data_IF_906608234388
#
_entry.id   IF_906608234388
#
_cell.length_a   1.000
_cell.length_b   1.000
_cell.length_c   1.000
_cell.angle_alpha   90.00
_cell.angle_beta   90.00
_cell.angle_gamma   90.00
#
_symmetry.space_group_name_H-M   'P 1'
#
loop_
_entity.id
_entity.type
_entity.pdbx_description
1 polymer ?
#
# COMPACT_ATOMS: atom_id res chain seq x y z
N UNK A 1 55.60 32.38 16.86
CA UNK A 1 54.60 33.44 17.05
C UNK A 1 53.56 32.27 16.95
N UNK A 2 52.79 31.96 18.04
CA UNK A 2 51.16 31.77 18.22
C UNK A 2 50.41 32.16 18.36
N UNK A 3 49.56 32.49 17.46
CA UNK A 3 48.01 33.20 17.67
C UNK A 3 47.07 32.12 18.30
N UNK A 4 46.64 32.26 19.29
CA UNK A 4 45.64 31.82 20.19
C UNK A 4 44.68 32.38 19.86
N UNK A 5 43.45 31.78 19.24
CA UNK A 5 42.19 32.00 18.58
C UNK A 5 41.23 31.39 20.69
N UNK A 6 40.78 32.85 20.40
CA UNK A 6 39.26 32.46 21.76
C UNK A 6 38.07 31.77 21.11
N UNK A 7 37.52 30.93 21.68
CA UNK A 7 36.07 30.87 21.01
C UNK A 7 34.81 31.67 21.93
N UNK A 8 34.15 32.06 21.25
CA UNK A 8 33.04 32.67 21.95
C UNK A 8 32.26 31.93 23.05
N UNK A 9 31.80 32.73 24.21
CA UNK A 9 31.47 31.98 25.15
C UNK A 9 29.66 32.46 24.68
N UNK A 10 28.86 31.16 24.69
CA UNK A 10 27.30 31.80 24.67
C UNK A 10 26.56 31.98 26.17
N UNK A 11 26.24 33.37 26.43
CA UNK A 11 25.54 33.16 27.39
C UNK A 11 24.05 32.75 26.57
N UNK A 12 23.64 31.79 28.37
CA UNK A 12 22.50 32.24 28.52
C UNK A 12 21.43 32.67 28.52
N UNK A 13 20.33 32.66 27.55
CA UNK A 13 19.10 33.16 27.74
C UNK A 13 18.21 32.39 27.80
N UNK A 14 17.90 31.74 28.90
CA UNK A 14 16.70 31.17 29.58
C UNK A 14 14.84 32.20 30.02
N UNK A 15 14.70 32.30 28.73
CA UNK A 15 13.22 32.93 28.72
C UNK A 15 12.06 32.28 28.76
N UNK A 16 11.76 32.10 30.08
CA UNK A 16 10.44 31.39 30.04
C UNK A 16 9.52 32.29 29.85
N UNK A 17 8.63 32.41 28.30
CA UNK A 17 7.20 32.60 28.46
C UNK A 17 6.25 32.18 28.83
N UNK A 18 5.68 32.01 29.69
CA UNK A 18 4.48 31.44 30.33
C UNK A 18 3.28 31.91 29.87
N UNK A 19 2.86 31.84 28.41
CA UNK A 19 1.90 31.85 27.78
C UNK A 19 0.41 31.33 28.60
N UNK A 20 -0.18 32.31 28.89
CA UNK A 20 -1.60 32.63 29.59
C UNK A 20 -2.73 31.67 28.88
N UNK A 21 -2.88 30.20 29.57
CA UNK A 21 -4.21 29.18 28.51
C UNK A 21 -5.11 30.35 29.02
N UNK A 22 -6.25 30.64 28.15
CA UNK A 22 -7.72 31.02 28.25
C UNK A 22 -8.36 29.71 28.87
N UNK A 23 -8.93 30.34 30.59
CA UNK A 23 -9.42 29.65 31.53
C UNK A 23 -10.94 29.70 30.72
N UNK A 24 -11.06 29.05 29.33
CA UNK A 24 -12.83 28.69 29.30
C UNK A 24 -12.99 26.93 28.92
N UNK A 25 -13.64 26.30 30.08
CA UNK A 25 -14.94 25.91 30.28
C UNK A 25 -15.33 25.45 31.98
N UNK A 26 -16.18 25.71 32.53
CA UNK A 26 -16.81 24.77 33.44
C UNK A 26 -16.60 23.33 33.26
N UNK A 27 -16.01 22.19 34.12
CA UNK A 27 -15.39 20.83 33.92
C UNK A 27 -16.72 20.32 35.13
N UNK A 28 -17.87 20.34 34.88
CA UNK A 28 -18.85 19.29 35.93
C UNK A 28 -19.82 18.85 34.89
N UNK A 29 -19.40 18.18 33.68
CA UNK A 29 -20.64 17.19 33.01
C UNK A 29 -19.65 15.40 33.38
N UNK A 30 -20.24 14.86 33.95
CA UNK A 30 -20.27 13.49 34.00
C UNK A 30 -20.38 13.20 32.63
N UNK A 31 -18.64 12.58 31.93
CA UNK A 31 -18.69 11.83 30.91
C UNK A 31 -19.01 10.40 31.71
N UNK A 32 -20.23 9.66 31.88
CA UNK A 32 -20.14 8.77 31.07
C UNK A 32 -19.68 7.78 30.26
N UNK A 33 -18.71 7.68 30.44
CA UNK A 33 -17.91 7.03 29.34
C UNK A 33 -19.02 5.55 29.10
N UNK A 34 -19.40 5.19 27.70
CA UNK A 34 -20.32 4.75 27.12
C UNK A 34 -19.32 3.01 27.55
N UNK A 35 -19.61 2.48 28.95
CA UNK A 35 -19.05 1.08 29.10
C UNK A 35 -20.08 0.15 28.49
N UNK A 36 -19.88 -0.10 26.74
CA UNK A 36 -20.51 -0.92 26.18
C UNK A 36 -19.81 -2.20 26.13
N UNK A 37 -19.54 -2.79 27.46
CA UNK A 37 -19.06 -4.45 27.60
C UNK A 37 -19.52 -5.20 27.80
N UNK A 38 -21.05 -5.22 27.24
CA UNK A 38 -22.17 -6.10 28.05
C UNK A 38 -21.31 -7.52 27.43
N UNK A 39 -21.65 -8.43 28.26
CA UNK A 39 -20.91 -10.10 28.62
C UNK A 39 -21.16 -10.67 27.07
N UNK A 40 -21.92 -10.16 25.99
CA UNK A 40 -22.32 -10.85 24.35
C UNK A 40 -21.67 -10.26 23.42
N UNK A 41 -20.80 -9.78 23.30
CA UNK A 41 -19.90 -8.94 22.34
C UNK A 41 -19.43 -10.42 21.43
N UNK A 42 -20.13 -10.34 20.55
CA UNK A 42 -19.40 -11.52 19.10
C UNK A 42 -18.37 -10.95 18.55
N UNK A 43 -17.46 -11.78 18.90
CA UNK A 43 -16.30 -11.40 18.19
C UNK A 43 -16.40 -10.48 16.72
N UNK A 44 -15.73 -9.66 16.89
CA UNK A 44 -16.13 -8.51 15.76
C UNK A 44 -15.19 -8.70 14.26
N UNK A 45 -14.80 -10.35 14.31
CA UNK A 45 -14.61 -10.63 13.09
C UNK A 45 -15.05 -12.09 12.68
N UNK A 46 -15.42 -11.94 11.44
CA UNK A 46 -16.37 -13.49 11.05
C UNK A 46 -15.76 -14.35 11.41
N UNK A 47 -16.15 -15.63 11.16
CA UNK A 47 -15.35 -17.13 11.24
C UNK A 47 -14.58 -16.97 9.68
N UNK A 48 -15.56 -17.02 8.46
CA UNK A 48 -15.23 -16.39 7.02
C UNK A 48 -13.38 -15.66 7.16
N UNK A 49 -13.46 -13.99 7.52
CA UNK A 49 -12.51 -13.26 7.61
C UNK A 49 -11.51 -14.19 8.57
N UNK A 50 -11.61 -14.50 9.71
CA UNK A 50 -10.41 -15.61 10.23
C UNK A 50 -10.18 -16.62 9.51
N UNK A 51 -10.48 -17.09 8.99
CA UNK A 51 -9.88 -18.30 7.94
C UNK A 51 -9.20 -17.80 6.91
N UNK A 52 -9.30 -16.39 6.35
CA UNK A 52 -8.57 -16.12 5.09
C UNK A 52 -7.61 -15.30 5.66
N UNK A 53 -7.75 -14.64 6.98
CA UNK A 53 -6.17 -14.31 7.76
C UNK A 53 -5.17 -15.28 8.08
N UNK A 54 -6.03 -16.53 8.65
CA UNK A 54 -5.23 -17.52 9.01
C UNK A 54 -4.57 -18.34 8.04
N UNK A 55 -4.66 -18.19 6.79
CA UNK A 55 -5.13 -18.60 5.06
C UNK A 55 -3.37 -17.55 4.98
N UNK A 56 -3.98 -16.06 4.90
CA UNK A 56 -2.91 -15.17 4.29
C UNK A 56 -1.57 -15.22 5.14
N UNK A 57 -1.25 -15.27 6.56
CA UNK A 57 -0.52 -15.50 7.38
C UNK A 57 0.68 -16.80 7.57
N UNK A 58 -0.52 -17.66 6.86
CA UNK A 58 0.43 -19.11 6.85
C UNK A 58 1.49 -18.96 5.35
N UNK A 59 0.85 -18.46 4.68
CA UNK A 59 1.19 -18.12 3.01
C UNK A 59 2.24 -16.85 3.27
N UNK A 60 2.41 -15.97 4.25
CA UNK A 60 3.04 -15.08 3.96
C UNK A 60 4.80 -15.64 4.62
N UNK A 61 4.54 -16.22 6.10
CA UNK A 61 5.44 -16.86 6.52
C UNK A 61 6.17 -17.95 5.45
N UNK A 62 4.98 -19.20 5.24
CA UNK A 62 5.70 -19.62 3.84
C UNK A 62 6.91 -18.84 2.95
N UNK A 63 6.88 -17.70 2.50
CA UNK A 63 6.84 -16.72 1.60
C UNK A 63 8.45 -16.25 2.22
N UNK A 64 8.16 -15.95 3.47
CA UNK A 64 9.03 -14.97 3.94
C UNK A 64 10.30 -15.62 4.51
N UNK A 65 10.00 -16.83 5.07
CA UNK A 65 10.45 -17.81 6.19
C UNK A 65 10.95 -19.26 5.16
N UNK A 66 10.82 -19.49 3.99
CA UNK A 66 11.68 -20.55 3.23
C UNK A 66 12.97 -20.32 3.23
N UNK A 67 13.11 -21.45 3.37
CA UNK A 67 15.09 -21.76 3.30
C UNK A 67 15.77 -20.78 2.47
N UNK A 68 15.20 -20.90 1.38
CA UNK A 68 15.57 -21.02 -0.16
C UNK A 68 15.53 -19.30 -0.62
N UNK A 69 14.64 -18.71 -0.17
CA UNK A 69 13.96 -17.01 0.08
C UNK A 69 14.59 -16.21 0.72
N UNK A 70 14.83 -17.01 2.59
CA UNK A 70 15.17 -15.36 3.38
C UNK A 70 16.43 -15.69 3.52
N UNK A 71 17.97 -15.75 2.44
CA UNK A 71 18.92 -15.45 2.64
C UNK A 71 18.82 -13.90 1.66
N UNK A 72 17.84 -14.21 0.44
CA UNK A 72 17.98 -13.16 -0.56
C UNK A 72 17.02 -12.27 -0.20
N UNK A 73 15.91 -12.57 1.00
CA UNK A 73 15.16 -10.99 1.89
C UNK A 73 16.14 -10.51 2.84
N UNK A 74 17.03 -11.14 3.79
CA UNK A 74 18.35 -10.13 4.51
C UNK A 74 19.15 -9.83 3.15
N UNK A 75 20.09 -10.12 2.46
CA UNK A 75 20.87 -9.41 1.54
C UNK A 75 19.90 -8.28 0.89
N UNK A 76 18.68 -8.24 0.73
CA UNK A 76 17.66 -6.92 0.41
C UNK A 76 17.69 -6.03 1.17
N UNK A 77 17.37 -6.54 2.62
CA UNK A 77 17.57 -5.34 3.78
C UNK A 77 18.91 -4.71 4.30
N UNK A 78 19.94 -5.47 3.82
CA UNK A 78 21.25 -5.29 4.07
C UNK A 78 21.44 -4.55 3.23
N UNK A 79 21.11 -4.91 1.68
CA UNK A 79 21.50 -3.41 0.69
C UNK A 79 20.82 -1.97 0.82
N UNK A 80 19.62 -2.35 1.76
CA UNK A 80 19.26 -0.66 2.22
C UNK A 80 20.11 0.08 3.04
N UNK A 81 20.37 1.55 2.77
CA UNK A 81 21.10 1.95 3.81
C UNK A 81 20.01 2.96 5.18
N UNK A 82 18.37 2.39 4.47
CA UNK A 82 17.55 3.18 5.37
C UNK A 82 16.84 1.89 6.01
N UNK A 83 16.61 2.10 7.62
CA UNK A 83 16.67 0.72 8.27
C UNK A 83 14.81 0.53 8.12
N UNK A 84 14.20 1.72 7.71
CA UNK A 84 12.57 1.54 7.78
C UNK A 84 12.56 0.90 6.14
N UNK A 85 13.08 1.18 4.65
CA UNK A 85 13.06 1.24 3.91
C UNK A 85 12.77 -0.37 3.02
N UNK A 86 14.10 -0.52 3.61
CA UNK A 86 14.63 -2.36 3.48
C UNK A 86 13.31 -3.44 3.63
N UNK A 87 13.37 -2.78 5.27
CA UNK A 87 12.10 -4.49 5.53
C UNK A 87 10.67 -3.93 4.87
N UNK A 88 10.50 -2.39 4.54
CA UNK A 88 8.94 -2.13 3.87
C UNK A 88 8.95 -3.03 2.46
N UNK A 89 10.05 -2.92 1.42
CA UNK A 89 9.85 -3.25 0.52
C UNK A 89 9.82 -4.93 -0.01
N UNK A 90 10.36 -5.35 1.34
CA UNK A 90 10.00 -6.89 1.73
C UNK A 90 8.71 -7.22 1.78
N UNK A 91 7.99 -6.47 2.79
CA UNK A 91 6.52 -6.71 3.42
C UNK A 91 5.35 -6.32 1.95
N UNK A 92 6.11 -5.25 1.41
CA UNK A 92 5.14 -4.88 0.11
C UNK A 92 5.50 -5.97 -1.23
N UNK A 93 6.42 -6.41 -1.57
CA UNK A 93 6.78 -7.37 -2.73
C UNK A 93 5.99 -8.93 -1.80
N UNK A 94 5.90 -9.30 -0.51
CA UNK A 94 5.60 -10.22 -0.01
C UNK A 94 3.42 -10.28 -0.39
N UNK A 95 3.29 -8.50 0.31
CA UNK A 95 1.39 -8.46 0.30
C UNK A 95 1.18 -8.67 -1.21
N UNK A 96 1.78 -8.47 -1.97
CA UNK A 96 1.60 -7.53 -3.30
C UNK A 96 1.63 -9.49 -4.16
N UNK A 97 2.50 -10.04 -3.93
CA UNK A 97 2.51 -11.38 -4.14
C UNK A 97 1.63 -12.46 -3.67
N UNK A 98 1.29 -11.93 -2.42
CA UNK A 98 0.42 -12.66 -1.68
C UNK A 98 -1.35 -12.36 -2.30
N UNK A 99 -1.74 -11.48 -2.84
CA UNK A 99 -2.35 -10.60 -3.57
C UNK A 99 -2.78 -11.32 -4.78
N UNK A 100 -1.43 -10.90 -5.84
CA UNK A 100 -1.70 -11.68 -6.99
C UNK A 100 -2.02 -13.01 -7.21
N UNK A 101 -1.42 -14.29 -6.25
CA UNK A 101 -1.12 -15.22 -6.20
C UNK A 101 -3.14 -15.57 -5.81
N UNK A 102 -4.15 -15.22 -4.56
CA UNK A 102 -5.13 -15.40 -4.36
C UNK A 102 -6.05 -15.10 -5.59
N UNK A 103 -5.75 -13.88 -6.63
CA UNK A 103 -6.23 -13.30 -7.40
C UNK A 103 -6.65 -14.82 -8.95
N UNK A 104 -5.08 -15.38 -8.78
CA UNK A 104 -5.05 -16.26 -9.96
C UNK A 104 -5.83 -17.72 -9.56
N UNK A 105 -6.28 -17.64 -8.36
CA UNK A 105 -7.12 -19.17 -8.42
C UNK A 105 -8.49 -18.67 -7.79
N UNK A 106 -8.81 -16.97 -8.15
CA UNK A 106 -10.24 -16.39 -8.31
C UNK A 106 -10.55 -16.22 -6.66
N UNK A 107 -9.72 -15.56 -6.04
CA UNK A 107 -9.86 -15.47 -4.22
C UNK A 107 -9.37 -14.50 -4.12
N UNK A 108 -10.13 -13.47 -3.82
CA UNK A 108 -10.51 -12.12 -3.57
C UNK A 108 -10.19 -12.27 -1.66
N UNK A 109 -8.71 -11.38 -1.39
CA UNK A 109 -9.07 -11.09 -0.04
C UNK A 109 -9.58 -10.14 0.14
N UNK A 110 -10.12 -9.99 2.15
CA UNK A 110 -10.44 -9.04 2.32
C UNK A 110 -9.28 -7.87 2.36
N UNK A 111 -9.71 -6.15 2.00
CA UNK A 111 -8.93 -5.39 2.33
C UNK A 111 -8.48 -5.23 4.12
N UNK A 112 -8.93 -5.57 4.91
CA UNK A 112 -9.25 -5.96 6.28
C UNK A 112 -7.94 -7.16 6.30
N UNK A 113 -8.38 -7.95 5.85
CA UNK A 113 -7.36 -9.01 6.04
C UNK A 113 -6.46 -8.92 5.71
N UNK A 114 -5.78 -7.99 4.84
CA UNK A 114 -4.62 -7.95 3.83
C UNK A 114 -3.90 -6.72 4.72
N UNK A 115 -4.75 -5.70 5.68
CA UNK A 115 -4.28 -4.75 6.25
C UNK A 115 -3.79 -5.06 7.56
N UNK A 116 -4.52 -5.67 8.67
CA UNK A 116 -4.29 -6.55 9.49
C UNK A 116 -2.94 -7.47 9.32
N UNK A 117 -2.83 -8.57 8.26
CA UNK A 117 -2.05 -9.39 8.14
C UNK A 117 -1.09 -8.55 7.45
N UNK A 118 -0.83 -7.36 6.82
CA UNK A 118 0.21 -6.80 6.73
C UNK A 118 1.07 -5.94 7.76
N UNK A 119 0.47 -5.78 8.91
CA UNK A 119 0.87 -5.28 9.87
C UNK A 119 1.64 -6.36 11.02
N UNK A 120 0.69 -7.32 11.09
CA UNK A 120 1.39 -8.07 12.03
C UNK A 120 2.90 -9.09 11.18
N UNK A 121 2.42 -9.55 10.36
CA UNK A 121 3.23 -9.89 9.09
C UNK A 121 4.79 -8.66 9.07
N UNK A 122 4.70 -7.74 9.64
CA UNK A 122 5.91 -6.54 9.57
C UNK A 122 6.60 -6.70 10.81
N UNK A 123 5.18 -6.57 11.88
CA UNK A 123 5.65 -7.40 13.51
C UNK A 123 7.28 -8.51 13.30
N UNK A 124 6.14 -9.33 13.24
CA UNK A 124 7.18 -10.39 13.03
C UNK A 124 8.50 -10.50 12.39
N UNK A 125 8.10 -10.13 10.79
CA UNK A 125 9.72 -9.77 10.35
C UNK A 125 10.61 -9.24 10.51
N UNK A 126 10.18 -8.33 11.57
CA UNK A 126 11.36 -7.10 12.20
C UNK A 126 12.07 -8.17 13.59
N UNK A 127 11.30 -8.59 14.09
CA UNK A 127 11.77 -9.34 15.21
C UNK A 127 12.44 -10.37 14.68
N UNK A 128 12.67 -11.04 13.84
CA UNK A 128 13.65 -11.86 13.05
C UNK A 128 14.62 -11.24 12.20
N UNK A 129 14.48 -10.35 11.90
CA UNK A 129 15.91 -9.19 11.82
C UNK A 129 16.27 -8.59 12.59
N UNK A 130 15.82 -8.57 14.27
CA UNK A 130 16.49 -8.32 14.89
C UNK A 130 17.28 -9.13 15.65
N UNK A 131 16.53 -10.39 15.36
CA UNK A 131 17.65 -11.73 15.77
C UNK A 131 18.49 -12.29 15.09
N UNK A 132 18.60 -11.47 13.78
CA UNK A 132 19.94 -11.29 12.84
C UNK A 132 20.54 -10.30 12.99
N UNK A 133 20.14 -8.99 13.94
CA UNK A 133 21.27 -8.08 14.13
C UNK A 133 21.19 -7.33 13.38
N UNK A 134 20.12 -7.39 11.92
CA UNK A 134 19.85 -5.91 11.51
C UNK A 134 18.89 -4.67 11.86
N UNK A 135 19.01 -4.56 13.58
CA UNK A 135 18.25 -3.19 14.16
C UNK A 135 18.17 -3.96 15.32
N UNK A 136 17.84 -2.96 16.47
CA UNK A 136 16.80 -2.82 17.21
C UNK A 136 15.62 -2.32 16.26
N UNK A 137 14.31 -2.87 16.88
CA UNK A 137 13.07 -2.05 15.98
C UNK A 137 12.24 -1.89 17.61
N UNK A 138 12.23 -0.77 17.54
CA UNK A 138 10.87 -0.17 18.76
C UNK A 138 10.34 0.26 17.67
N UNK A 139 8.78 0.03 18.84
CA UNK A 139 7.38 0.47 18.12
C UNK A 139 7.37 1.29 17.02
N UNK A 140 7.94 2.75 17.65
CA UNK A 140 7.90 3.55 16.19
C UNK A 140 8.83 3.02 14.54
N UNK A 141 9.57 2.45 15.01
CA UNK A 141 10.28 1.99 13.82
C UNK A 141 9.35 0.63 13.30
N UNK A 142 8.85 -0.50 14.06
CA UNK A 142 7.62 -1.22 13.31
C UNK A 142 6.55 -0.17 12.79
N UNK A 143 5.95 0.92 13.33
CA UNK A 143 4.97 1.76 12.70
C UNK A 143 5.63 2.33 11.34
N UNK A 144 6.72 2.61 10.96
CA UNK A 144 7.54 3.15 10.11
C UNK A 144 7.56 2.43 9.63
N UNK A 145 8.17 1.35 9.27
CA UNK A 145 8.08 0.13 8.75
C UNK A 145 6.83 -0.27 7.82
N UNK A 146 6.16 -0.21 8.73
CA UNK A 146 4.12 -0.92 8.27
C UNK A 146 3.77 0.18 7.34
N UNK A 147 3.86 1.64 8.11
CA UNK A 147 2.95 2.90 7.30
C UNK A 147 3.72 3.23 5.36
N UNK A 148 5.36 2.44 5.68
CA UNK A 148 6.19 2.32 4.85
C UNK A 148 5.92 1.50 3.02
N UNK A 149 5.12 0.23 3.67
CA UNK A 149 5.15 -0.40 3.13
C UNK A 149 3.73 -0.34 2.42
N UNK A 150 3.06 0.53 3.39
CA UNK A 150 1.79 0.92 2.69
C UNK A 150 1.52 1.38 2.02
N UNK A 151 2.40 2.99 1.31
CA UNK A 151 2.81 3.88 0.70
C UNK A 151 3.79 3.12 -0.22
N UNK A 152 4.21 2.61 -0.25
CA UNK A 152 4.85 1.52 -1.39
C UNK A 152 3.60 0.68 -2.24
N UNK A 153 2.77 -0.14 -1.33
CA UNK A 153 2.20 -0.77 -2.36
C UNK A 153 1.14 0.11 -2.59
N UNK A 154 0.74 1.21 -2.26
CA UNK A 154 -0.04 2.42 -3.18
C UNK A 154 0.48 2.39 -3.90
N UNK A 155 1.46 2.79 -4.28
CA UNK A 155 2.26 3.20 -5.12
C UNK A 155 2.47 2.11 -6.38
N UNK A 156 2.62 1.00 -5.87
CA UNK A 156 2.39 -0.29 -6.84
C UNK A 156 1.47 -0.50 -7.90
N UNK A 157 0.21 -0.30 -6.71
CA UNK A 157 -1.34 -0.13 -7.53
C UNK A 157 -1.23 0.53 -8.17
N UNK A 158 -0.95 2.08 -8.37
CA UNK A 158 -0.90 2.97 -9.15
C UNK A 158 -0.35 2.87 -10.49
N UNK A 159 0.95 2.21 -10.59
CA UNK A 159 2.27 1.93 -11.55
C UNK A 159 1.29 0.93 -12.16
N UNK A 160 0.55 -0.14 -11.91
CA UNK A 160 0.09 -1.23 -12.40
C UNK A 160 -1.35 -0.92 -12.90
N UNK A 161 -1.49 0.58 -12.52
CA UNK A 161 -2.84 0.67 -13.01
C UNK A 161 -4.88 0.06 -12.66
N UNK A 162 -4.15 -0.40 -11.21
CA UNK A 162 -5.36 -0.92 -10.49
C UNK A 162 -5.80 0.33 -9.81
N UNK A 163 -4.98 1.16 -8.98
CA UNK A 163 -5.64 2.70 -8.49
C UNK A 163 -5.63 3.73 -9.46
N UNK A 164 -6.99 3.78 -9.35
CA UNK A 164 -7.66 5.08 -10.59
C UNK A 164 -7.45 6.25 -9.55
N UNK A 165 -6.50 7.07 -9.49
CA UNK A 165 -6.50 8.24 -8.55
C UNK A 165 -7.13 9.18 -8.91
N UNK A 166 -7.63 9.27 -10.23
CA UNK A 166 -8.28 10.04 -10.64
C UNK A 166 -9.92 9.82 -10.63
N UNK A 167 -9.99 8.77 -10.35
CA UNK A 167 -11.57 8.60 -9.91
C UNK A 167 -11.61 8.65 -8.49
N UNK A 168 -10.23 8.66 -7.43
CA UNK A 168 -10.52 8.48 -6.08
C UNK A 168 -10.63 10.54 -6.15
N UNK A 169 -9.59 11.43 -6.21
CA UNK A 169 -9.99 12.49 -6.67
C UNK A 169 -11.13 13.41 -6.86
N UNK A 170 -11.71 12.38 -8.05
CA UNK A 170 -13.17 13.03 -8.03
C UNK A 170 -14.06 12.28 -7.25
N UNK A 171 -13.93 11.72 -6.04
CA UNK A 171 -14.93 10.96 -5.53
C UNK A 171 -14.86 11.71 -4.14
N UNK A 172 -13.44 12.61 -4.17
CA UNK A 172 -13.13 13.79 -3.01
C UNK A 172 -13.67 14.78 -2.93
N UNK A 173 -13.42 15.19 -3.92
CA UNK A 173 -14.36 16.54 -5.00
C UNK A 173 -15.75 16.41 -4.12
N UNK A 174 -16.06 15.21 -4.63
CA UNK A 174 -17.75 14.92 -4.38
C UNK A 174 -17.94 14.92 -3.05
N UNK A 175 -16.97 14.37 -1.90
CA UNK A 175 -17.17 14.28 -0.79
C UNK A 175 -17.48 15.77 0.11
N UNK A 176 -16.24 16.37 -0.54
CA UNK A 176 -16.50 18.04 0.04
C UNK A 176 -17.60 18.95 -0.93
N UNK A 177 -18.15 18.68 -2.02
CA UNK A 177 -19.32 19.22 -2.26
C UNK A 177 -20.67 18.76 -1.33
N UNK A 178 -20.55 17.59 -1.05
CA UNK A 178 -21.46 16.96 -0.22
C UNK A 178 -21.92 17.44 1.25
N UNK A 179 -20.22 17.80 1.87
CA UNK A 179 -20.01 18.64 3.55
C UNK A 179 -20.39 19.96 3.33
N UNK A 180 -20.10 20.73 2.31
CA UNK A 180 -20.50 21.92 1.95
C UNK A 180 -21.88 22.38 1.79
N UNK A 181 -22.56 21.28 1.22
CA UNK A 181 -24.17 21.12 1.05
C UNK A 181 -24.73 20.93 2.32
N UNK A 182 -24.02 20.14 3.68
CA UNK A 182 -24.56 19.66 4.63
C UNK A 182 -25.61 18.44 4.35
N UNK A 183 -24.69 17.29 3.24
CA UNK A 183 -25.39 16.30 1.99
C UNK A 183 -24.18 15.08 2.66
N UNK A 184 -23.07 15.12 3.69
CA UNK A 184 -21.94 14.37 3.85
C UNK A 184 -22.84 12.46 4.50
N UNK A 185 -24.15 12.54 5.06
CA UNK A 185 -24.41 11.55 5.38
C UNK A 185 -25.26 10.77 4.24
N UNK A 186 -25.94 11.16 3.70
CA UNK A 186 -26.75 10.44 2.33
C UNK A 186 -25.77 9.64 1.36
N UNK A 187 -24.40 10.86 1.13
CA UNK A 187 -23.11 10.37 0.23
C UNK A 187 -22.13 9.19 0.95
N UNK A 188 -22.28 9.27 2.17
CA UNK A 188 -21.83 8.14 2.91
C UNK A 188 -22.38 6.47 3.02
N UNK A 189 -24.01 7.21 3.36
CA UNK A 189 -24.65 5.93 3.02
C UNK A 189 -25.26 5.37 1.72
N UNK A 190 -24.60 6.09 0.68
CA UNK A 190 -24.46 5.55 -0.92
C UNK A 190 -23.34 5.08 -0.95
N UNK A 191 -22.04 5.45 -0.54
CA UNK A 191 -20.82 4.27 -0.80
C UNK A 191 -21.07 3.51 -0.06
N UNK A 192 -21.35 2.94 0.88
CA UNK A 192 -21.43 1.78 1.95
C UNK A 192 -22.73 0.71 1.08
N UNK A 193 -23.58 1.39 0.55
CA UNK A 193 -24.53 0.43 -0.32
C UNK A 193 -24.07 -0.23 -1.00
N UNK A 194 -22.92 0.85 -2.08
CA UNK A 194 -22.74 0.05 -3.37
C UNK A 194 -21.50 -1.60 -3.06
N UNK A 195 -21.85 -2.09 -2.43
CA UNK A 195 -21.25 -3.70 -2.52
C UNK A 195 -19.84 -3.46 -3.84
N UNK A 196 -18.64 -3.36 -3.11
CA UNK A 196 -17.75 -3.98 -4.11
C UNK A 196 -17.24 -4.91 -4.74
N UNK A 197 -17.96 -5.98 -4.42
CA UNK A 197 -18.52 -7.28 -4.99
C UNK A 197 -19.30 -7.18 -6.48
N UNK A 198 -20.52 -6.57 -6.12
CA UNK A 198 -20.78 -6.34 -7.37
C UNK A 198 -20.15 -4.76 -7.96
N UNK A 199 -19.45 -5.56 -9.05
CA UNK A 199 -18.48 -4.66 -9.85
C UNK A 199 -19.51 -4.63 -10.87
N UNK A 200 -20.20 -3.18 -10.66
CA UNK A 200 -21.01 -2.84 -11.84
C UNK A 200 -20.04 -1.84 -12.76
N UNK A 201 -19.44 -1.89 -13.64
CA UNK A 201 -18.67 -1.02 -14.41
C UNK A 201 -19.08 0.46 -14.83
N UNK A 202 -20.23 0.44 -14.26
CA UNK A 202 -21.05 1.25 -14.69
C UNK A 202 -21.52 2.87 -14.21
N UNK A 203 -20.74 2.94 -13.12
CA UNK A 203 -20.79 4.04 -12.07
C UNK A 203 -19.99 5.52 -12.54
N UNK A 204 -19.22 5.13 -13.44
CA UNK A 204 -18.89 6.53 -14.18
C UNK A 204 -19.68 7.54 -15.31
N UNK A 205 -21.55 6.66 -15.37
CA UNK A 205 -21.85 7.63 -15.81
C UNK A 205 -23.64 7.66 -14.88
N UNK A 206 -23.30 8.80 -14.00
CA UNK A 206 -24.24 9.65 -13.32
C UNK A 206 -24.53 10.27 -14.72
N UNK A 207 -25.81 10.27 -15.24
CA UNK A 207 -26.06 10.90 -16.54
C UNK A 207 -26.41 12.28 -16.00
N UNK A 208 -25.53 13.68 -16.51
CA UNK A 208 -26.33 14.94 -16.41
C UNK A 208 -26.99 14.90 -17.75
N UNK A 209 -28.03 14.82 -17.21
CA UNK A 209 -29.32 15.80 -17.95
C UNK A 209 -29.28 15.61 -19.56
N UNK A 210 -30.44 14.67 -20.03
CA UNK A 210 -30.68 14.61 -21.28
C UNK A 210 -31.25 16.34 -21.47
N UNK A 211 -30.09 16.91 -22.50
CA UNK A 211 -30.67 18.10 -23.69
C UNK A 211 -30.69 17.23 -24.68
N UNK A 212 -32.13 17.67 -25.20
CA UNK A 212 -32.92 16.67 -26.47
C UNK A 212 -32.58 17.44 -27.14
N UNK A 213 -31.86 18.00 -28.39
CA UNK A 213 -32.00 18.69 -29.23
C UNK A 213 -31.45 18.34 -30.79
N UNK A 214 -32.35 17.80 -31.35
CA UNK A 214 -32.00 16.78 -32.54
C UNK A 214 -31.30 17.40 -33.81
N UNK A 215 -30.81 17.08 -34.64
CA UNK A 215 -30.25 16.78 -35.80
C UNK A 215 -30.26 15.64 -36.36
N UNK A 216 -31.02 14.92 -37.38
CA UNK A 216 -30.72 13.85 -38.43
C UNK A 216 -29.35 13.94 -39.68
N UNK A 217 -28.53 13.45 -39.21
CA UNK A 217 -27.54 13.19 -40.43
C UNK A 217 -27.46 11.31 -40.70
N UNK A 218 -28.17 11.40 -41.62
CA UNK A 218 -27.25 10.42 -42.57
C UNK A 218 -26.50 9.59 -42.45
N UNK A 219 -26.73 8.06 -42.26
CA UNK A 219 -26.31 7.08 -42.24
C UNK A 219 -25.30 6.61 -43.46
N UNK A 220 -24.06 6.84 -43.58
CA UNK A 220 -22.67 6.36 -44.42
C UNK A 220 -22.32 5.23 -44.03
N UNK A 221 -21.73 4.05 -45.88
CA UNK A 221 -21.64 3.12 -44.79
C UNK A 221 -20.38 2.85 -44.54
N UNK A 222 -20.01 1.77 -43.80
CA UNK A 222 -18.89 1.56 -42.45
C UNK A 222 -17.91 0.58 -43.25
N UNK A 223 -16.80 0.97 -43.92
CA UNK A 223 -15.45 0.48 -44.15
C UNK A 223 -14.69 -0.40 -43.11
N UNK A 224 -14.80 -1.33 -43.65
CA UNK A 224 -13.91 -2.07 -42.45
C UNK A 224 -12.74 -2.05 -42.73
N UNK A 225 -11.96 -1.93 -41.97
CA UNK A 225 -10.80 -1.85 -41.63
C UNK A 225 -9.86 -3.15 -42.03
N UNK A 226 -9.35 -3.13 -43.27
CA UNK A 226 -8.56 -4.42 -43.68
C UNK A 226 -7.46 -4.61 -42.70
N UNK A 227 -7.16 -5.67 -41.82
CA UNK A 227 -6.52 -5.98 -41.05
C UNK A 227 -5.03 -6.41 -41.74
N UNK A 228 -3.56 -5.69 -41.35
CA UNK A 228 -2.09 -5.63 -42.49
C UNK A 228 -1.41 -6.64 -41.54
N UNK A 229 -1.51 -7.88 -41.86
CA UNK A 229 -1.06 -9.09 -41.31
C UNK A 229 0.67 -8.63 -41.63
N UNK A 230 1.06 -7.78 -40.48
CA UNK A 230 2.51 -7.26 -40.74
C UNK A 230 3.23 -9.03 -40.23
N UNK A 231 4.11 -9.76 -41.37
CA UNK A 231 5.10 -10.97 -40.56
C UNK A 231 6.73 -10.24 -40.28
N UNK A 232 6.48 -9.96 -38.97
CA UNK A 232 7.42 -9.71 -38.12
C UNK A 232 8.61 -11.18 -38.51
N UNK A 233 9.45 -11.05 -39.28
CA UNK A 233 10.47 -12.48 -39.35
C UNK A 233 11.39 -12.30 -38.46
N UNK A 234 11.54 -12.93 -37.82
CA UNK A 234 12.44 -13.00 -36.23
C UNK A 234 13.58 -13.02 -37.20
N UNK A 235 15.12 -11.94 -36.92
CA UNK A 235 16.22 -12.05 -36.56
C UNK A 235 17.19 -12.94 -36.07
N UNK A 236 17.32 -14.67 -36.04
CA UNK A 236 17.79 -15.06 -35.06
C UNK A 236 19.82 -14.53 -35.66
N UNK A 237 19.91 -14.17 -34.93
CA UNK A 237 21.58 -14.08 -34.61
C UNK A 237 21.93 -15.13 -34.33
N UNK A 238 23.36 -16.30 -35.24
CA UNK A 238 24.13 -17.51 -34.55
C UNK A 238 25.15 -17.11 -33.89
N UNK A 239 24.94 -17.74 -32.76
CA UNK A 239 26.15 -17.33 -31.84
C UNK A 239 27.01 -18.19 -31.58
N UNK A 240 27.90 -18.43 -32.69
CA UNK A 240 29.27 -18.57 -33.36
C UNK A 240 29.74 -19.26 -32.20
N UNK A 241 30.10 -20.79 -32.05
CA UNK A 241 30.99 -21.43 -31.39
C UNK A 241 32.25 -21.12 -31.54
N UNK A 242 33.52 -20.63 -30.49
CA UNK A 242 34.64 -20.82 -30.61
C UNK A 242 35.00 -22.26 -29.75
N UNK A 243 34.89 -23.07 -29.76
CA UNK A 243 35.96 -24.30 -29.26
C UNK A 243 37.26 -24.10 -29.16
N UNK A 244 38.53 -24.56 -28.59
CA UNK A 244 39.11 -25.00 -28.48
C UNK A 244 40.69 -24.13 -28.03
N UNK A 245 41.06 -25.03 -26.58
CA UNK A 245 42.32 -24.16 -26.18
C UNK A 245 43.05 -25.54 -24.88
N UNK A 246 43.04 -26.07 -25.53
CA UNK A 246 44.24 -27.66 -24.91
C UNK A 246 45.38 -26.87 -24.69
N UNK A 247 45.81 -27.24 -23.79
CA UNK A 247 47.82 -27.24 -23.36
C UNK A 247 47.87 -27.21 -21.87
N UNK A 248 47.92 -28.44 -21.05
CA UNK A 248 49.30 -29.30 -21.03
C UNK A 248 50.60 -29.09 -20.93
N UNK A 249 51.44 -29.78 -20.45
CA UNK A 249 52.82 -29.41 -19.86
C UNK A 249 53.25 -28.80 -19.01
N UNK A 250 53.49 -28.56 -17.64
CA UNK A 250 54.88 -29.30 -17.36
C UNK A 250 56.18 -28.16 -16.88
N UNK A 251 57.08 -28.76 -16.17
CA UNK A 251 57.26 -29.66 -15.25
C UNK A 251 56.55 -30.34 -14.39
#
# INVERSE_FOLDING_TARGET
>A
MTSHTPAPQSDAQSGAQSDPQPDFLPRDGDVSTPETGGPDQAPNVTAAEQAQYDRFMELAHQLVYAPDTFPALLDRVRASRDPVEGPASVITATVARLGASAESQGIALGDDVMFHGAADLTADFLEVLEAHGLGPYDSRAVDGVFYRALDMYRQQEQEDGRLDMAAIGADWDRLIAADRAGRTMPFLNALTRTDPTQGDPNLGAVGVGEMEQGAAAETGPIQSPSIRTGARSGHVSPRRGLMSGTALSKP
#
